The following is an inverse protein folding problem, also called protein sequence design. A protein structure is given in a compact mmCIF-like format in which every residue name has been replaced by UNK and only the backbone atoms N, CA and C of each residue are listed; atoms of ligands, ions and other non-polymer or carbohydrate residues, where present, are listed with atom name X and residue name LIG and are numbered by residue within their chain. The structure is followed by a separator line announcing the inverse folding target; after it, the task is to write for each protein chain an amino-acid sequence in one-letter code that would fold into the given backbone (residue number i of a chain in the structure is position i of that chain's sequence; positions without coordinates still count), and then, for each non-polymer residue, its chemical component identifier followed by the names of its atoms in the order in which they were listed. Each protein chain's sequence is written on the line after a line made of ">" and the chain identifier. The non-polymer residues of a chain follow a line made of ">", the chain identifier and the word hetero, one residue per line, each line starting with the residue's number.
data_IF_982680584956
#
_entry.id   IF_982680584956
#
_cell.length_a   1.000
_cell.length_b   1.000
_cell.length_c   1.000
_cell.angle_alpha   90.00
_cell.angle_beta   90.00
_cell.angle_gamma   90.00
#
_symmetry.space_group_name_H-M   'P 1'
#
loop_
_entity.id
_entity.type
_entity.pdbx_description
1 polymer ?
#
# COMPACT_ATOMS: atom_id res chain seq x y z
N UNK A 1 15.89 15.87 16.78
CA UNK A 1 16.62 15.40 15.55
C UNK A 1 15.69 16.25 14.47
N UNK A 2 16.46 17.11 13.97
CA UNK A 2 15.35 17.52 12.51
C UNK A 2 16.48 17.56 11.50
N UNK A 3 16.30 16.94 10.35
CA UNK A 3 17.27 17.51 9.01
C UNK A 3 17.47 16.36 8.34
N UNK A 4 16.31 15.18 8.06
CA UNK A 4 16.58 14.38 7.52
C UNK A 4 15.12 15.21 6.04
N UNK A 5 15.46 15.50 5.24
CA UNK A 5 14.17 15.44 4.06
C UNK A 5 12.83 14.30 3.87
N UNK A 6 12.08 14.56 4.16
CA UNK A 6 11.02 13.67 4.12
C UNK A 6 10.61 12.98 3.32
N UNK A 7 10.92 12.10 2.52
CA UNK A 7 10.95 11.24 1.21
C UNK A 7 9.30 11.57 0.90
N UNK A 8 8.37 11.05 1.35
CA UNK A 8 6.99 11.41 0.92
C UNK A 8 6.60 13.05 1.18
N UNK A 9 6.85 13.78 1.63
CA UNK A 9 6.92 15.50 1.15
C UNK A 9 7.78 15.65 0.07
N UNK A 10 8.61 14.68 -0.79
CA UNK A 10 8.92 14.96 -1.64
C UNK A 10 8.69 14.56 -3.31
N UNK A 11 7.62 13.95 -2.72
CA UNK A 11 7.09 13.49 -4.28
C UNK A 11 6.33 13.61 -5.04
N UNK A 12 7.04 13.61 -6.72
CA UNK A 12 6.11 14.76 -7.29
C UNK A 12 4.68 13.93 -7.72
N UNK A 13 4.00 15.07 -7.73
CA UNK A 13 2.45 14.67 -8.24
C UNK A 13 2.34 13.92 -9.61
N UNK A 14 2.88 13.92 -10.35
CA UNK A 14 3.26 12.89 -11.33
C UNK A 14 3.11 11.37 -11.31
N UNK A 15 3.78 11.04 -9.82
CA UNK A 15 3.61 9.86 -9.75
C UNK A 15 2.32 9.59 -8.82
N UNK A 16 1.22 10.36 -8.85
CA UNK A 16 0.00 9.82 -8.44
C UNK A 16 -0.79 9.00 -9.21
N UNK A 17 -1.06 7.91 -8.32
CA UNK A 17 -1.79 7.59 -9.44
C UNK A 17 -3.44 7.85 -9.11
N UNK A 18 -3.93 8.72 -8.13
CA UNK A 18 -5.25 9.33 -7.61
C UNK A 18 -5.11 10.12 -6.20
N UNK A 19 -5.69 11.28 -6.32
CA UNK A 19 -5.08 12.59 -4.98
C UNK A 19 -6.67 13.32 -5.16
N UNK A 20 -6.32 13.98 -4.00
CA UNK A 20 -7.78 14.91 -3.53
C UNK A 20 -7.14 15.86 -2.47
N UNK A 21 -8.39 16.25 -2.09
CA UNK A 21 -7.49 18.00 -1.61
C UNK A 21 -6.43 17.62 -0.56
N UNK A 22 -6.71 16.70 0.16
CA UNK A 22 -5.45 16.54 1.71
C UNK A 22 -4.49 14.83 1.79
N UNK A 23 -4.89 14.41 0.48
CA UNK A 23 -4.02 13.04 0.14
C UNK A 23 -4.06 12.58 -1.21
N UNK A 24 -3.15 12.07 -1.15
CA UNK A 24 -2.05 11.26 -2.70
C UNK A 24 -2.44 9.70 -2.65
N UNK A 25 -2.33 9.28 -3.64
CA UNK A 25 -2.12 7.47 -3.67
C UNK A 25 -1.06 7.29 -4.70
N UNK A 26 -0.08 6.39 -4.43
CA UNK A 26 1.16 6.03 -5.28
C UNK A 26 1.25 4.39 -5.16
N UNK A 27 1.65 3.78 -6.37
CA UNK A 27 2.10 2.56 -6.10
C UNK A 27 3.43 2.57 -5.07
N UNK A 28 2.96 1.47 -4.27
CA UNK A 28 4.16 0.79 -3.02
C UNK A 28 5.68 0.57 -4.11
N UNK A 29 6.85 1.04 -3.93
CA UNK A 29 8.06 0.78 -4.82
C UNK A 29 8.38 -0.75 -4.79
N UNK A 30 8.53 -1.21 -2.94
CA UNK A 30 8.63 -2.75 -2.36
C UNK A 30 6.86 -3.61 -1.84
N UNK A 31 5.91 -3.70 -3.24
CA UNK A 31 5.00 -4.23 -3.26
C UNK A 31 4.83 -5.38 -2.66
N UNK A 32 3.98 -6.06 -1.70
CA UNK A 32 3.91 -7.54 -0.91
C UNK A 32 2.46 -7.98 -1.88
N UNK A 33 2.20 -7.08 -2.85
CA UNK A 33 1.23 -7.83 -3.65
C UNK A 33 0.75 -6.65 -4.90
N UNK A 34 0.70 -7.65 -6.18
CA UNK A 34 0.28 -6.76 -7.08
C UNK A 34 -1.26 -5.04 -6.56
N UNK A 35 -0.59 -4.14 -7.19
CA UNK A 35 -1.36 -2.90 -6.72
C UNK A 35 -1.41 -2.94 -5.64
N UNK A 36 -0.24 -2.71 -4.45
CA UNK A 36 -0.25 -2.64 -3.58
C UNK A 36 -0.03 -1.28 -3.26
N UNK A 37 -0.98 -0.21 -2.86
CA UNK A 37 -0.04 1.12 -3.00
C UNK A 37 -0.86 1.58 -1.47
N UNK A 38 0.16 3.18 -1.28
CA UNK A 38 0.09 3.83 -0.16
C UNK A 38 -1.32 4.75 -0.25
N UNK A 39 -1.55 5.34 0.66
CA UNK A 39 -2.46 6.26 0.53
C UNK A 39 -1.86 7.55 1.82
N UNK A 40 -1.20 9.20 1.22
CA UNK A 40 -0.42 9.16 2.05
C UNK A 40 -0.91 10.90 2.06
N UNK A 41 -0.90 11.97 3.52
CA UNK A 41 -1.68 13.02 3.29
C UNK A 41 -0.47 14.31 2.73
N UNK A 42 -0.82 15.15 1.70
CA UNK A 42 -0.18 15.83 1.31
C UNK A 42 1.09 16.57 2.28
N UNK A 43 0.04 16.55 3.15
CA UNK A 43 1.03 17.23 4.68
C UNK A 43 1.39 16.65 5.40
N UNK A 44 2.71 16.88 6.06
CA UNK A 44 3.40 15.99 6.91
C UNK A 44 2.55 15.48 8.25
N UNK A 45 2.54 14.42 8.26
CA UNK A 45 1.69 14.45 9.57
C UNK A 45 1.88 12.54 9.87
N UNK A 46 2.92 12.65 10.91
CA UNK A 46 3.86 11.79 11.62
C UNK A 46 3.27 10.80 11.70
N UNK A 47 2.37 10.04 12.28
CA UNK A 47 1.44 8.94 11.95
C UNK A 47 0.01 9.21 12.10
N UNK A 48 -1.18 8.05 12.61
CA UNK A 48 -2.08 7.88 12.51
C UNK A 48 -2.88 8.69 13.83
N UNK A 49 -2.23 8.29 14.72
CA UNK A 49 -2.56 9.29 16.24
C UNK A 49 -2.33 10.88 16.13
N UNK A 50 -1.77 11.39 14.96
CA UNK A 50 -1.82 12.92 14.70
C UNK A 50 -2.50 13.17 13.80
N UNK A 51 -3.37 12.61 12.89
CA UNK A 51 -4.02 12.69 12.54
C UNK A 51 -5.91 13.32 12.69
N UNK A 52 -6.27 14.13 12.32
CA UNK A 52 -7.58 14.86 12.47
C UNK A 52 -8.91 14.16 11.96
N UNK A 53 -9.74 14.06 13.04
CA UNK A 53 -11.10 12.96 12.90
C UNK A 53 -11.45 13.89 11.44
N UNK A 54 -11.43 15.04 10.82
CA UNK A 54 -11.88 16.00 10.14
C UNK A 54 -11.37 15.67 8.66
N UNK A 55 -9.79 15.46 8.66
CA UNK A 55 -8.87 14.86 7.48
C UNK A 55 -8.90 13.55 7.25
N UNK A 56 -8.99 12.79 8.49
CA UNK A 56 -9.61 11.29 8.22
C UNK A 56 -10.97 10.98 7.65
N UNK A 57 -11.82 11.77 7.06
CA UNK A 57 -12.50 11.59 6.14
C UNK A 57 -12.50 11.46 4.62
N UNK A 58 -10.91 12.58 4.57
CA UNK A 58 -10.62 12.60 2.95
C UNK A 58 -9.60 11.18 2.75
N UNK A 59 -9.17 10.80 3.48
CA UNK A 59 -8.33 9.55 3.77
C UNK A 59 -9.22 8.51 2.96
N UNK A 60 -10.22 7.93 4.09
CA UNK A 60 -11.53 7.45 4.28
C UNK A 60 -11.55 7.19 2.14
N UNK A 61 -11.94 8.35 1.53
CA UNK A 61 -12.47 9.17 0.17
C UNK A 61 -11.58 7.98 -0.57
N UNK A 62 -10.59 8.57 -0.26
CA UNK A 62 -9.32 8.21 -1.42
C UNK A 62 -9.19 6.87 -1.37
N UNK A 63 -8.97 5.85 -0.29
CA UNK A 63 -9.03 4.68 -0.40
C UNK A 63 -10.35 4.02 -0.80
N UNK A 64 -11.27 3.95 -0.84
CA UNK A 64 -12.26 3.89 -1.17
C UNK A 64 -12.15 4.13 -2.98
N UNK A 65 -11.92 5.18 -3.33
CA UNK A 65 -11.62 5.81 -4.84
C UNK A 65 -10.73 4.80 -5.23
N UNK A 66 -9.27 5.02 -4.99
CA UNK A 66 -8.26 3.79 -5.11
C UNK A 66 -8.64 2.18 -5.35
N UNK A 67 -9.59 1.77 -4.51
CA UNK A 67 -10.11 0.46 -4.46
C UNK A 67 -11.26 -0.05 -5.40
N UNK A 68 -12.18 1.00 -6.24
CA UNK A 68 -12.78 1.36 -7.42
C UNK A 68 -11.80 1.36 -8.66
N UNK A 69 -10.90 1.88 -8.58
CA UNK A 69 -9.94 2.31 -9.74
C UNK A 69 -8.82 1.04 -9.89
N UNK A 70 -8.37 0.68 -8.84
CA UNK A 70 -7.56 -1.02 -8.93
C UNK A 70 -8.34 -1.62 -9.62
N UNK A 71 -7.72 -2.24 -11.23
CA UNK A 71 -8.10 -3.30 -11.66
C UNK A 71 -7.36 -3.64 -12.50
N UNK A 72 -7.18 -4.96 -13.24
CA UNK A 72 -5.84 -5.94 -13.54
C UNK A 72 -5.58 -5.13 -15.01
N UNK A 73 -5.76 -4.62 -15.40
CA UNK A 73 -5.58 -3.83 -16.74
C UNK A 73 -5.22 -2.57 -16.44
N UNK A 74 -5.48 -1.73 -15.04
CA UNK A 74 -4.18 -0.49 -14.63
C UNK A 74 -3.28 -0.75 -14.28
N UNK A 75 -2.95 -1.92 -13.61
CA UNK A 75 -1.75 -2.44 -13.16
C UNK A 75 -0.73 -3.55 -13.90
N UNK A 76 -1.38 -3.75 -15.20
CA UNK A 76 -0.48 -4.24 -16.15
C UNK A 76 0.33 -3.16 -16.51
N UNK A 77 -0.09 -1.94 -16.97
CA UNK A 77 0.70 -0.86 -18.28
C UNK A 77 1.90 -0.51 -16.89
N UNK A 78 1.63 -0.36 -15.76
CA UNK A 78 2.53 0.11 -14.43
C UNK A 78 3.65 -0.71 -14.63
N UNK A 79 3.07 -2.20 -14.24
CA UNK A 79 4.20 -3.04 -13.92
C UNK A 79 5.39 -3.49 -15.01
N UNK A 80 4.54 -3.47 -16.58
CA UNK A 80 5.12 -3.62 -17.59
C UNK A 80 6.26 -2.16 -17.92
N UNK A 81 5.65 -1.14 -17.82
CA UNK A 81 7.15 0.10 -17.69
C UNK A 81 7.74 -0.05 -16.18
N UNK A 82 7.83 -0.28 -15.27
CA UNK A 82 8.66 -1.06 -14.30
C UNK A 82 9.49 -1.83 -14.35
N UNK A 83 8.86 -3.10 -15.34
CA UNK A 83 10.15 -4.07 -16.14
C UNK A 83 11.10 -3.85 -16.68
N UNK A 84 10.59 -2.40 -17.49
CA UNK A 84 11.68 -1.82 -18.89
C UNK A 84 12.56 -0.67 -17.68
N UNK A 85 12.02 0.15 -17.02
CA UNK A 85 12.67 1.31 -16.45
C UNK A 85 12.57 0.71 -15.01
N UNK A 86 13.38 -0.22 -14.15
CA UNK A 86 13.23 -0.86 -13.16
C UNK A 86 14.35 0.09 -12.26
N UNK A 87 13.70 0.39 -10.78
CA UNK A 87 14.74 1.38 -10.05
C UNK A 87 16.10 0.44 -9.75
N UNK A 88 15.59 -1.27 -9.50
CA UNK A 88 16.32 -1.87 -9.53
C UNK A 88 16.59 -3.60 -9.64
N UNK A 89 17.03 -4.38 -8.94
CA UNK A 89 16.68 -5.54 -9.46
C UNK A 89 15.82 -6.86 -8.63
N UNK A 90 15.37 -6.35 -7.55
CA UNK A 90 14.08 -6.28 -6.76
C UNK A 90 13.02 -6.13 -7.44
N UNK A 91 12.69 -4.35 -6.98
CA UNK A 91 11.93 -4.25 -8.01
C UNK A 91 11.22 -4.90 -9.44
N UNK A 92 12.26 -5.31 -10.42
CA UNK A 92 12.25 -5.77 -11.64
C UNK A 92 11.70 -7.14 -11.65
N UNK A 93 12.24 -7.95 -10.36
CA UNK A 93 11.65 -9.54 -10.03
C UNK A 93 10.13 -9.12 -9.43
N UNK A 94 10.48 -8.33 -8.56
CA UNK A 94 8.37 -8.26 -7.98
C UNK A 94 7.66 -8.29 -9.73
N UNK A 95 8.04 -7.32 -10.39
CA UNK A 95 7.41 -6.75 -11.23
C UNK A 95 6.83 -7.50 -11.92
N UNK A 96 7.95 -9.00 -12.80
CA UNK A 96 7.58 -9.38 -13.57
C UNK A 96 6.25 -10.97 -12.61
N UNK A 97 6.88 -11.15 -11.54
CA UNK A 97 5.84 -11.80 -10.94
C UNK A 97 4.48 -11.29 -10.63
N UNK A 98 4.35 -10.22 -10.43
CA UNK A 98 2.76 -9.08 -10.59
C UNK A 98 2.46 -9.73 -11.99
N UNK A 99 3.23 -9.13 -12.98
CA UNK A 99 2.34 -9.62 -14.61
C UNK A 99 2.07 -10.86 -14.71
N UNK A 100 3.11 -12.37 -14.08
CA UNK A 100 2.41 -13.42 -14.44
C UNK A 100 0.99 -13.16 -13.49
N UNK A 101 1.08 -13.24 -12.41
CA UNK A 101 -0.09 -13.32 -11.46
C UNK A 101 -1.47 -12.23 -12.31
N UNK A 102 -0.93 -11.09 -13.06
CA UNK A 102 -1.97 -11.03 -13.60
C UNK A 102 -2.65 -11.31 -14.69
N UNK A 103 -1.74 -11.74 -15.66
CA UNK A 103 -1.94 -12.69 -16.61
C UNK A 103 -2.43 -14.10 -16.43
N UNK A 104 -2.00 -14.48 -15.50
CA UNK A 104 -3.01 -15.64 -14.70
C UNK A 104 -4.44 -15.75 -14.27
N UNK A 105 -5.19 -14.18 -14.67
CA UNK A 105 -6.50 -13.93 -14.62
C UNK A 105 -6.55 -13.81 -13.00
N UNK A 106 -6.13 -13.86 -12.51
CA UNK A 106 -5.90 -14.02 -10.99
C UNK A 106 -7.10 -12.49 -10.19
N UNK A 107 -8.27 -13.04 -10.29
CA UNK A 107 -9.40 -11.86 -9.85
C UNK A 107 -9.07 -11.39 -8.44
N UNK A 108 -8.50 -9.66 -8.78
CA UNK A 108 -9.01 -8.89 -7.29
C UNK A 108 -10.39 -9.31 -6.49
N UNK A 109 -10.00 -9.90 -5.72
CA UNK A 109 -10.95 -10.17 -4.60
C UNK A 109 -11.76 -9.36 -3.43
N UNK A 110 -10.29 -9.18 -3.13
CA UNK A 110 -10.51 -8.40 -1.55
C UNK A 110 -9.64 -7.72 -0.94
N UNK A 111 -9.45 -6.68 -0.07
CA UNK A 111 -8.43 -5.93 0.30
C UNK A 111 -8.38 -5.62 1.68
N UNK A 112 -6.71 -5.78 1.84
CA UNK A 112 -6.24 -5.30 3.01
C UNK A 112 -5.93 -4.03 3.58
N UNK A 113 -6.24 -3.23 4.79
CA UNK A 113 -6.33 -1.96 4.76
C UNK A 113 -5.42 -1.60 6.28
N UNK A 114 -3.86 -1.37 5.87
CA UNK A 114 -2.56 -1.15 7.44
C UNK A 114 -2.38 -0.25 7.38
N UNK A 115 -2.40 0.34 8.85
CA UNK A 115 -1.79 1.31 8.94
C UNK A 115 -0.95 0.81 10.12
N UNK A 116 0.41 1.75 9.93
CA UNK A 116 1.48 1.00 11.27
C UNK A 116 1.93 2.51 11.74
N UNK A 117 1.57 2.75 13.14
CA UNK A 117 1.77 4.12 14.07
C UNK A 117 2.65 3.50 15.16
N UNK A 118 4.27 4.56 14.88
CA UNK A 118 5.08 4.21 15.88
C UNK A 118 6.02 3.05 15.34
N UNK A 119 7.71 3.05 15.55
CA UNK A 119 8.73 2.19 15.26
C UNK A 119 7.78 0.60 16.06
N UNK A 120 7.69 0.52 17.14
CA UNK A 120 7.24 -0.99 17.05
C UNK A 120 6.11 -1.61 16.98
N UNK A 121 5.31 -0.44 16.31
CA UNK A 121 4.02 -1.30 15.04
C UNK A 121 4.93 -1.46 13.78
N UNK A 122 5.98 -1.55 13.13
CA UNK A 122 6.95 -1.46 12.45
C UNK A 122 6.47 -0.15 11.38
N UNK A 123 6.25 1.01 11.61
CA UNK A 123 6.04 2.51 10.76
C UNK A 123 8.12 2.64 10.73
N UNK A 124 8.25 2.61 9.05
CA UNK A 124 9.64 2.94 9.15
C UNK A 124 9.85 4.16 8.71
N UNK A 125 8.43 4.95 7.56
CA UNK A 125 8.99 6.03 7.16
C UNK A 125 7.78 7.09 8.16
N UNK A 126 8.20 8.15 8.68
CA UNK A 126 7.64 8.84 10.34
C UNK A 126 7.08 9.66 8.85
N UNK A 127 6.03 9.17 8.53
CA UNK A 127 4.84 10.18 7.88
C UNK A 127 3.61 9.51 7.38
N UNK A 128 2.48 9.70 8.00
CA UNK A 128 1.23 8.48 7.97
C UNK A 128 1.04 7.99 6.42
N UNK A 129 1.28 6.96 6.39
CA UNK A 129 0.83 6.07 5.31
C UNK A 129 -0.01 5.40 5.35
N UNK A 130 -1.77 4.61 4.64
CA UNK A 130 -2.52 3.72 4.65
C UNK A 130 -1.77 2.92 3.75
N UNK A 131 -1.81 1.27 3.85
CA UNK A 131 -1.58 0.38 3.16
C UNK A 131 -2.80 0.10 2.60
N UNK A 132 -3.51 -0.21 1.02
CA UNK A 132 -4.14 -0.66 0.40
C UNK A 132 -3.62 -1.94 0.06
N UNK A 133 -3.58 -2.65 0.24
CA UNK A 133 -3.12 -4.23 -0.37
C UNK A 133 -4.01 -4.92 -0.82
N UNK A 134 -4.13 -5.03 -2.59
CA UNK A 134 -4.84 -6.40 -3.44
C UNK A 134 -4.71 -7.77 -2.35
N UNK A 135 -5.85 -8.88 -2.40
CA UNK A 135 -5.72 -10.04 -2.00
C UNK A 135 -6.53 -10.25 -3.45
N UNK A 136 -5.99 -11.48 -3.45
CA UNK A 136 -6.15 -12.77 -4.62
C UNK A 136 -6.56 -13.79 -4.29
N UNK A 137 -7.98 -14.28 -4.96
CA UNK A 137 -7.97 -15.58 -5.00
C UNK A 137 -7.30 -16.88 -4.57
N UNK A 138 -7.10 -17.44 -4.24
CA UNK A 138 -6.03 -18.56 -4.14
C UNK A 138 -4.27 -17.94 -3.55
N UNK A 139 -4.51 -16.79 -2.88
CA UNK A 139 -3.20 -16.30 -2.51
C UNK A 139 -2.81 -16.97 -1.40
N UNK A 140 -1.28 -17.16 -0.69
CA UNK A 140 -0.57 -18.25 -0.27
C UNK A 140 -0.41 -17.40 1.18
N UNK A 141 -0.88 -16.02 1.01
CA UNK A 141 -0.87 -15.40 2.42
C UNK A 141 -1.81 -16.16 3.97
N UNK A 142 -1.42 -15.96 4.83
CA UNK A 142 -1.88 -16.06 5.70
C UNK A 142 -3.66 -15.81 5.88
N UNK A 143 -4.33 -16.63 5.63
CA UNK A 143 -6.08 -15.30 5.38
C UNK A 143 -6.52 -15.12 6.61
N UNK A 144 -6.02 -16.12 7.51
CA UNK A 144 -6.83 -15.00 9.22
C UNK A 144 -5.75 -15.02 10.29
N UNK A 145 -5.83 -13.72 10.77
CA UNK A 145 -4.89 -13.36 11.76
C UNK A 145 -4.88 -11.63 11.25
N UNK A 146 -5.15 -11.15 12.72
CA UNK A 146 -5.20 -9.34 12.89
C UNK A 146 -3.82 -9.03 12.30
N UNK A 147 -3.73 -7.62 12.20
CA UNK A 147 -2.36 -7.17 11.86
C UNK A 147 -1.67 -7.25 12.86
N UNK A 148 -0.77 -8.53 12.54
CA UNK A 148 0.73 -8.92 13.04
C UNK A 148 0.35 -9.56 14.47
N UNK A 149 1.27 -10.48 14.86
CA UNK A 149 1.05 -11.12 15.79
C UNK A 149 2.45 -10.86 16.57
N UNK A 150 2.23 -10.31 18.06
CA UNK A 150 3.68 -10.40 19.13
C UNK A 150 4.29 -11.55 20.19
N UNK A 151 2.66 -12.63 20.05
CA UNK A 151 2.98 -13.83 20.60
C UNK A 151 3.17 -14.82 19.28
N UNK A 152 3.86 -15.70 19.15
CA UNK A 152 4.10 -16.43 18.17
C UNK A 152 2.76 -17.51 18.25
N UNK A 153 2.22 -18.03 19.31
CA UNK A 153 1.33 -18.73 19.53
C UNK A 153 -0.45 -18.22 18.95
N UNK A 154 -0.20 -16.59 18.61
CA UNK A 154 -1.27 -16.34 18.30
C UNK A 154 -1.17 -15.60 16.80
N UNK A 155 -2.58 -15.53 16.41
CA UNK A 155 -2.86 -14.94 14.78
C UNK A 155 -4.13 -15.85 14.28
N UNK A 156 -3.68 -17.19 14.39
CA UNK A 156 -4.85 -17.51 13.78
C UNK A 156 -5.90 -17.64 14.59
N UNK A 157 -7.28 -16.98 14.73
CA UNK A 157 -8.28 -17.07 15.26
C UNK A 157 -9.56 -17.87 14.68
N UNK A 158 -9.25 -18.95 14.31
CA UNK A 158 -9.73 -20.11 13.84
C UNK A 158 -9.07 -21.22 14.38
N UNK A 159 -9.81 -21.77 15.60
CA UNK A 159 -9.21 -22.97 16.40
C UNK A 159 -10.20 -24.02 16.02
N UNK A 160 -9.11 -24.87 15.47
CA UNK A 160 -10.24 -26.42 14.94
C UNK A 160 -10.57 -27.07 16.54
#
# INVERSE_FOLDING_TARGET
>A
MRDKPCFFCEIDSRDYIADNEHFYAILDEYPVSPGHTLIIPKQHIPDFLHLSPEFGVSMLRLIKEVHDKLSTYVLKDFYESKVSTPKDVTQKKFCKLALQAIDDEISLADFNVGINSGENAGQTVNHLHVHLIPRFAGDDGVKTGGVRHIFPERGNYRHE
#
